data_IF_251730985847
#
_entry.id   IF_251730985847
#
_cell.length_a   1.000
_cell.length_b   1.000
_cell.length_c   1.000
_cell.angle_alpha   90.00
_cell.angle_beta   90.00
_cell.angle_gamma   90.00
#
_symmetry.space_group_name_H-M   'P 1'
#
loop_
_entity.id
_entity.type
_entity.pdbx_description
1 polymer ?
#
# COMPACT_ATOMS: atom_id res chain seq x y z
N UNK A 1 28.11 -2.58 -4.95
CA UNK A 1 27.88 -2.93 -3.71
C UNK A 1 26.56 -2.44 -3.20
N UNK A 2 26.60 -3.94 -2.09
CA UNK A 2 25.15 -4.78 -1.42
C UNK A 2 25.13 -3.39 -0.34
N UNK A 3 24.02 -2.71 -0.40
CA UNK A 3 23.36 -1.87 0.65
C UNK A 3 22.31 -2.63 1.50
N UNK A 4 23.27 -2.63 3.01
CA UNK A 4 22.30 -3.34 4.15
C UNK A 4 21.05 -2.64 4.50
N UNK A 5 19.99 -2.93 3.95
CA UNK A 5 18.52 -3.17 4.45
C UNK A 5 18.53 -3.90 5.82
N UNK A 6 17.94 -3.50 6.75
CA UNK A 6 18.18 -4.25 7.91
C UNK A 6 17.18 -5.61 7.74
N UNK A 7 17.67 -6.79 8.65
CA UNK A 7 17.26 -7.96 8.08
C UNK A 7 15.97 -8.30 8.98
N UNK A 8 15.14 -7.35 9.66
CA UNK A 8 14.12 -7.61 10.48
C UNK A 8 12.92 -7.17 9.68
N UNK A 9 12.76 -6.77 8.75
CA UNK A 9 11.52 -6.69 7.58
C UNK A 9 11.29 -7.99 7.11
N UNK A 10 10.28 -8.68 7.76
CA UNK A 10 9.86 -9.85 6.80
C UNK A 10 8.71 -9.39 5.63
N UNK A 11 9.17 -10.42 4.71
CA UNK A 11 9.04 -9.70 3.08
C UNK A 11 7.25 -9.95 3.28
N UNK A 12 6.83 -8.45 2.90
CA UNK A 12 5.52 -8.68 2.28
C UNK A 12 5.73 -9.02 0.80
N UNK A 13 5.60 -9.61 0.34
CA UNK A 13 5.54 -10.60 -0.92
C UNK A 13 5.33 -9.64 -1.77
N UNK A 14 6.46 -8.99 -2.68
CA UNK A 14 6.76 -8.59 -3.91
C UNK A 14 5.53 -7.98 -4.85
N UNK A 15 4.79 -6.74 -4.66
CA UNK A 15 4.28 -6.09 -5.26
C UNK A 15 4.47 -4.23 -5.68
N UNK A 16 4.64 -4.04 -6.69
CA UNK A 16 4.75 -2.45 -7.00
C UNK A 16 3.47 -1.88 -6.51
N UNK A 17 3.92 -0.52 -5.76
CA UNK A 17 2.96 0.36 -4.98
C UNK A 17 2.91 1.47 -5.95
N UNK A 18 1.79 2.30 -5.93
CA UNK A 18 1.51 3.42 -7.00
C UNK A 18 2.09 4.63 -6.00
N UNK A 19 2.49 5.74 -6.08
CA UNK A 19 2.49 7.47 -5.83
C UNK A 19 1.41 7.80 -5.80
N UNK A 20 0.26 8.30 -5.04
CA UNK A 20 -0.38 9.26 -5.09
C UNK A 20 0.63 10.30 -4.71
N UNK A 21 1.52 11.14 -5.36
CA UNK A 21 1.92 12.54 -5.56
C UNK A 21 1.80 13.19 -6.54
N UNK A 22 0.67 14.54 -6.93
CA UNK A 22 0.96 15.31 -7.67
C UNK A 22 0.78 15.62 -9.55
N UNK A 23 0.61 14.38 -9.60
CA UNK A 23 0.43 13.97 -10.97
C UNK A 23 -1.23 12.95 -11.59
N UNK A 24 -1.81 13.39 -12.53
CA UNK A 24 -3.16 12.41 -12.70
C UNK A 24 -2.58 11.29 -13.24
N UNK A 25 -2.04 10.38 -12.55
CA UNK A 25 -1.80 9.04 -13.18
C UNK A 25 -2.84 8.18 -13.77
N UNK A 26 -2.61 7.64 -14.87
CA UNK A 26 -3.69 6.54 -15.32
C UNK A 26 -4.51 5.42 -14.93
N UNK A 27 -3.54 4.73 -13.63
CA UNK A 27 -3.59 3.93 -12.84
C UNK A 27 -4.38 4.45 -11.87
N UNK A 28 -5.22 5.90 -11.56
CA UNK A 28 -5.76 6.24 -10.20
C UNK A 28 -7.20 6.50 -10.95
N UNK A 29 -7.24 6.77 -12.49
CA UNK A 29 -8.31 7.10 -13.76
C UNK A 29 -8.68 6.14 -13.35
N UNK A 30 -8.08 4.99 -13.56
CA UNK A 30 -8.69 3.41 -13.84
C UNK A 30 -9.38 3.33 -12.42
N UNK A 31 -8.53 2.97 -11.45
CA UNK A 31 -8.80 2.61 -10.21
C UNK A 31 -10.24 3.17 -9.65
N UNK A 32 -9.91 4.93 -9.63
CA UNK A 32 -11.40 5.27 -9.53
C UNK A 32 -12.57 4.89 -10.15
N UNK A 33 -12.42 4.79 -11.73
CA UNK A 33 -13.45 4.20 -12.55
C UNK A 33 -13.64 2.90 -11.91
N UNK A 34 -12.90 1.99 -11.94
CA UNK A 34 -13.25 0.97 -10.80
C UNK A 34 -14.36 0.72 -9.81
N UNK A 35 -14.02 1.70 -8.86
CA UNK A 35 -14.79 1.86 -7.68
C UNK A 35 -15.85 2.56 -7.41
N UNK A 36 -16.57 3.18 -8.41
CA UNK A 36 -17.50 4.17 -8.62
C UNK A 36 -18.08 3.24 -9.87
N UNK A 37 -17.63 1.74 -10.42
CA UNK A 37 -18.67 1.12 -11.51
C UNK A 37 -20.02 0.78 -10.97
N UNK A 38 -21.05 0.76 -11.54
CA UNK A 38 -22.25 0.02 -11.11
C UNK A 38 -22.28 -1.44 -11.69
N UNK A 39 -21.25 -2.01 -12.71
CA UNK A 39 -21.33 -2.84 -13.50
C UNK A 39 -20.17 -3.86 -12.13
N UNK A 40 -21.16 -4.98 -11.37
CA UNK A 40 -20.52 -6.07 -10.56
C UNK A 40 -19.13 -6.88 -11.39
N UNK A 41 -19.01 -6.95 -12.84
CA UNK A 41 -17.93 -7.53 -13.22
C UNK A 41 -16.92 -6.74 -13.21
N UNK A 42 -17.12 -5.18 -13.37
CA UNK A 42 -15.72 -3.82 -13.37
C UNK A 42 -15.88 -3.41 -11.89
N UNK A 43 -16.81 -3.94 -11.15
CA UNK A 43 -16.70 -3.15 -9.61
C UNK A 43 -15.35 -3.86 -8.80
N UNK A 44 -15.00 -2.82 -8.38
CA UNK A 44 -13.91 -2.63 -7.48
C UNK A 44 -14.45 -2.29 -6.09
N UNK A 45 -13.36 -3.59 -4.63
CA UNK A 45 -13.78 -3.02 -3.80
C UNK A 45 -11.99 -2.59 -2.88
N UNK A 46 -12.01 -2.22 -1.46
CA UNK A 46 -10.82 -1.25 -1.60
C UNK A 46 -11.16 -1.63 0.34
N UNK A 47 -9.76 -1.95 0.56
CA UNK A 47 -9.34 -2.18 2.06
C UNK A 47 -8.41 -1.29 2.40
N UNK A 48 -8.64 -0.47 3.64
CA UNK A 48 -7.94 0.85 4.27
C UNK A 48 -7.11 0.44 5.86
N UNK A 49 -6.13 0.43 5.18
CA UNK A 49 -5.02 -0.06 6.61
C UNK A 49 -4.02 0.28 6.34
N UNK A 50 -4.53 1.52 8.04
CA UNK A 50 -3.61 2.29 8.24
C UNK A 50 -3.69 2.21 9.61
N UNK A 51 -4.41 1.27 10.91
CA UNK A 51 -3.88 0.53 12.06
C UNK A 51 -2.56 0.16 11.93
N UNK A 52 -1.55 0.38 12.57
CA UNK A 52 -0.35 -0.52 13.34
C UNK A 52 -0.41 -1.06 14.74
N UNK A 53 0.49 -1.36 14.99
CA UNK A 53 0.56 -1.91 16.19
C UNK A 53 0.84 -0.90 17.82
N UNK A 54 1.38 0.34 16.69
CA UNK A 54 2.02 1.48 18.22
C UNK A 54 0.49 2.13 17.89
N UNK A 55 -0.19 1.96 17.49
CA UNK A 55 -1.88 2.73 17.34
C UNK A 55 -2.72 2.52 16.19
N UNK A 56 -4.14 2.93 16.85
CA UNK A 56 -4.84 3.04 15.00
C UNK A 56 -5.41 4.53 15.30
N UNK A 57 -5.59 5.17 16.27
CA UNK A 57 -6.02 6.70 16.61
C UNK A 57 -5.49 7.59 16.06
N UNK A 58 -3.93 7.53 16.65
CA UNK A 58 -3.21 8.64 16.12
C UNK A 58 -2.08 7.83 15.06
N UNK A 59 -2.43 7.53 13.63
CA UNK A 59 -2.01 7.44 12.53
C UNK A 59 -0.68 7.69 12.40
N UNK A 60 -0.45 9.14 12.34
CA UNK A 60 0.51 9.95 12.07
C UNK A 60 1.87 9.72 13.24
N UNK A 61 1.86 9.68 14.46
CA UNK A 61 3.47 9.35 14.66
C UNK A 61 3.03 7.36 14.82
N UNK A 62 2.05 6.95 15.07
CA UNK A 62 2.02 5.39 15.20
C UNK A 62 2.33 4.70 13.57
N UNK A 63 2.36 4.82 12.60
CA UNK A 63 2.89 4.60 11.06
C UNK A 63 4.45 4.24 11.19
N UNK A 64 4.92 3.19 11.40
CA UNK A 64 6.02 2.61 10.81
C UNK A 64 6.57 1.92 9.70
N UNK A 65 5.26 1.74 8.50
CA UNK A 65 5.69 0.98 7.33
C UNK A 65 6.59 2.42 6.77
N UNK A 66 7.41 1.88 6.34
CA UNK A 66 8.61 2.41 5.32
C UNK A 66 8.51 2.20 3.75
N UNK A 67 8.36 3.18 2.84
CA UNK A 67 7.93 2.70 1.82
C UNK A 67 9.54 3.63 0.92
N UNK A 68 9.96 2.39 -0.08
CA UNK A 68 11.50 2.72 -0.37
C UNK A 68 11.19 2.96 -2.13
N UNK A 69 11.84 4.04 -2.40
CA UNK A 69 11.60 3.76 -4.23
C UNK A 69 12.06 2.73 -4.98
N UNK A 70 11.66 2.39 -5.67
CA UNK A 70 11.77 1.33 -6.89
C UNK A 70 11.14 1.25 -8.16
N UNK A 71 11.93 1.70 -9.23
CA UNK A 71 11.78 1.63 -10.80
C UNK A 71 10.76 2.77 -10.92
N UNK A 72 10.21 3.81 -10.49
CA UNK A 72 8.95 4.36 -10.62
C UNK A 72 8.21 4.25 -9.71
N UNK A 73 8.22 3.04 -8.62
CA UNK A 73 6.98 2.81 -7.43
C UNK A 73 7.65 2.55 -6.38
N UNK A 74 6.94 2.56 -5.21
CA UNK A 74 7.38 2.16 -3.96
C UNK A 74 7.10 0.77 -3.45
N UNK A 75 8.42 -0.09 -2.75
CA UNK A 75 8.11 -1.19 -2.06
C UNK A 75 7.98 -0.86 -0.60
N UNK A 76 7.04 -1.17 -0.26
CA UNK A 76 6.34 -1.36 1.61
C UNK A 76 7.24 -2.13 2.58
N UNK A 77 7.61 -1.99 2.86
CA UNK A 77 8.03 -2.86 4.63
C UNK A 77 7.33 -2.19 5.88
N UNK A 78 6.44 -3.16 6.18
CA UNK A 78 5.76 -2.65 7.86
C UNK A 78 4.75 -3.86 7.79
N UNK A 79 4.22 -3.63 8.84
CA UNK A 79 3.07 -4.70 9.59
C UNK A 79 1.75 -3.70 9.85
N UNK A 80 0.67 -4.20 9.05
CA UNK A 80 -0.77 -3.57 9.30
C UNK A 80 -1.37 -4.38 10.41
N UNK A 81 -1.57 -3.80 11.71
CA UNK A 81 -2.05 -4.66 12.74
C UNK A 81 -3.94 -4.96 12.49
N UNK A 82 -4.62 -4.07 11.67
CA UNK A 82 -5.66 -4.40 10.85
C UNK A 82 -6.01 -4.06 9.80
N UNK A 83 -5.93 -5.16 9.08
CA UNK A 83 -6.26 -5.20 7.53
C UNK A 83 -7.67 -5.59 7.06
N UNK A 84 -8.51 -4.66 6.67
CA UNK A 84 -10.31 -4.64 6.21
C UNK A 84 -9.99 -5.21 5.07
N UNK A 85 -11.42 -6.15 4.27
CA UNK A 85 -11.37 -6.64 3.36
C UNK A 85 -10.27 -6.98 2.35
N UNK A 86 -9.68 -7.87 3.04
CA UNK A 86 -8.19 -8.54 2.35
C UNK A 86 -8.64 -9.78 1.09
N UNK A 87 -9.83 -9.43 0.36
CA UNK A 87 -10.25 -9.87 -0.54
C UNK A 87 -10.40 -8.39 -1.61
N UNK A 88 -10.53 -7.95 -1.10
CA UNK A 88 -10.55 -6.19 -2.29
C UNK A 88 -9.40 -6.41 -2.91
N UNK A 89 -9.46 -5.55 -4.35
CA UNK A 89 -9.32 -5.56 -5.38
C UNK A 89 -7.48 -4.47 -5.25
N UNK A 90 -8.16 -3.71 -4.20
CA UNK A 90 -6.94 -2.86 -3.87
C UNK A 90 -7.07 -2.48 -2.12
N UNK A 91 -5.77 -1.69 -2.02
CA UNK A 91 -5.82 -1.72 -0.36
C UNK A 91 -5.23 0.09 -0.41
N UNK A 92 -6.00 0.82 0.66
CA UNK A 92 -5.15 2.19 0.65
C UNK A 92 -4.25 1.92 2.28
N UNK A 93 -3.37 2.90 2.24
CA UNK A 93 -2.36 2.36 3.62
C UNK A 93 -1.54 3.96 3.64
N UNK A 94 -0.97 4.21 4.79
CA UNK A 94 0.00 5.19 5.20
C UNK A 94 1.54 4.43 4.96
N UNK A 95 2.71 5.50 4.69
CA UNK A 95 3.64 4.93 4.69
C UNK A 95 4.93 6.15 4.97
N UNK A 96 6.10 5.98 5.48
CA UNK A 96 6.71 6.95 5.17
C UNK A 96 8.16 6.66 4.66
N UNK A 97 7.92 7.72 3.49
CA UNK A 97 8.88 7.48 2.01
C UNK A 97 10.38 7.49 3.41
N UNK A 98 11.01 6.49 2.10
CA UNK A 98 12.98 6.59 2.20
C UNK A 98 13.57 7.85 1.44
N UNK A 99 14.65 8.68 1.42
CA UNK A 99 15.23 9.17 0.77
C UNK A 99 16.51 9.41 1.11
N UNK A 100 17.42 9.29 0.36
CA UNK A 100 18.66 9.31 0.79
C UNK A 100 19.10 8.70 2.37
N UNK A 101 18.71 7.44 2.45
CA UNK A 101 19.12 6.30 3.52
C UNK A 101 17.92 7.55 4.94
N UNK A 102 17.30 8.35 4.64
CA UNK A 102 16.66 8.83 5.87
C UNK A 102 15.24 8.42 5.70
N UNK A 103 14.51 8.38 6.77
CA UNK A 103 12.96 7.77 6.68
C UNK A 103 12.35 9.52 7.18
N UNK A 104 11.48 10.14 6.22
CA UNK A 104 10.46 10.66 6.48
C UNK A 104 9.23 11.47 7.64
N UNK A 105 9.42 11.99 8.38
CA UNK A 105 8.41 12.70 9.72
C UNK A 105 7.22 12.65 9.20
N UNK A 106 6.69 12.88 7.38
CA UNK A 106 5.71 12.99 6.80
C UNK A 106 5.49 11.23 6.54
N UNK A 107 3.94 11.21 7.02
CA UNK A 107 2.79 9.70 6.33
C UNK A 107 2.54 10.22 4.73
N UNK A 108 3.06 9.20 4.26
CA UNK A 108 2.16 9.75 2.55
C UNK A 108 1.19 8.45 2.57
N UNK A 109 0.06 8.81 1.40
CA UNK A 109 -1.27 8.26 1.22
C UNK A 109 -0.66 7.06 -0.08
N UNK A 110 -0.98 5.99 -0.25
CA UNK A 110 -0.27 5.10 -0.90
C UNK A 110 -1.15 3.82 -1.33
N UNK A 111 -1.12 3.34 -2.47
CA UNK A 111 -2.36 2.80 -3.27
C UNK A 111 -1.85 1.40 -3.78
N UNK A 112 -2.02 0.08 -2.89
CA UNK A 112 -1.46 -0.78 -3.67
C UNK A 112 -2.84 -1.95 -4.06
N UNK A 113 -2.49 -2.43 -5.55
CA UNK A 113 -2.75 -3.23 -6.11
C UNK A 113 -2.90 -4.32 -6.18
N UNK A 114 -3.72 -5.11 -6.27
CA UNK A 114 -3.75 -6.48 -5.68
C UNK A 114 -4.33 -7.01 -7.50
N UNK A 115 -3.49 -8.20 -7.87
CA UNK A 115 -3.95 -9.32 -9.34
C UNK A 115 -4.60 -10.17 -8.25
N UNK A 116 -5.44 -9.78 -8.71
CA UNK A 116 -6.46 -11.48 -8.21
C UNK A 116 -6.34 -12.50 -9.65
N UNK A 117 -5.76 -13.26 -8.40
CA UNK A 117 -5.33 -14.65 -9.40
C UNK A 117 -6.99 -15.03 -8.69
N UNK A 118 -7.55 -15.52 -10.37
CA UNK A 118 -9.32 -16.61 -9.78
C UNK A 118 -8.47 -18.24 -9.63
N UNK A 119 -8.13 -18.21 -8.29
CA UNK A 119 -8.60 -19.63 -8.04
C UNK A 119 -9.55 -19.33 -6.91
N UNK A 120 -10.30 -19.84 -6.96
CA UNK A 120 -11.66 -20.36 -5.85
C UNK A 120 -11.27 -20.28 -4.53
N UNK A 121 -11.93 -19.98 -3.77
CA UNK A 121 -12.14 -20.03 -2.65
C UNK A 121 -11.52 -20.84 -1.52
N UNK A 122 -10.57 -20.25 -0.54
CA UNK A 122 -9.88 -21.21 0.49
C UNK A 122 -10.23 -20.16 1.87
N UNK A 123 -10.93 -21.04 2.41
CA UNK A 123 -11.62 -19.99 4.20
C UNK A 123 -9.88 -19.46 4.60
#
# INVERSE_FOLDING_TARGET
>A
MQNNIPTAYASAKNLAIVLVSGETNERFVNAFNKLISRDPETFWTSGQWMTERRGGSDVANSTETVAVPDNGFYRLYGYKWFSSATDSNMALTLARIVQDNEVSEACRLFLKHYHKVHHGLFC
#
